data_IF_738855228599
#
_entry.id   IF_738855228599
#
_cell.length_a   1.000
_cell.length_b   1.000
_cell.length_c   1.000
_cell.angle_alpha   90.00
_cell.angle_beta   90.00
_cell.angle_gamma   90.00
#
_symmetry.space_group_name_H-M   'P 1'
#
loop_
_entity.id
_entity.type
_entity.pdbx_description
1 polymer ?
#
# COMPACT_ATOMS: atom_id res chain seq x y z
N UNK A 1 -22.11 -4.45 -18.56
CA UNK A 1 -23.46 -5.22 -18.17
C UNK A 1 -23.73 -5.30 -16.15
N UNK A 2 -23.11 -5.78 -15.66
CA UNK A 2 -22.58 -6.21 -14.26
C UNK A 2 -21.56 -5.69 -14.13
N UNK A 3 -20.71 -6.16 -14.51
CA UNK A 3 -19.01 -5.89 -14.31
C UNK A 3 -18.80 -4.64 -14.31
N UNK A 4 -19.47 -3.79 -15.34
CA UNK A 4 -18.82 -2.63 -15.64
C UNK A 4 -19.32 -1.31 -14.68
N UNK A 5 -20.28 -2.07 -13.63
CA UNK A 5 -21.06 -1.16 -13.04
C UNK A 5 -20.18 -1.40 -11.40
N UNK A 6 -19.72 -2.61 -10.89
CA UNK A 6 -19.41 -3.21 -10.12
C UNK A 6 -17.66 -2.23 -10.03
N UNK A 7 -17.10 -1.99 -11.32
CA UNK A 7 -15.81 -1.15 -11.40
C UNK A 7 -16.01 0.49 -11.69
N UNK A 8 -17.39 0.79 -11.03
CA UNK A 8 -17.83 2.45 -10.79
C UNK A 8 -17.62 2.46 -9.48
N UNK A 9 -18.03 1.00 -8.75
CA UNK A 9 -18.07 1.28 -7.08
C UNK A 9 -16.76 0.88 -6.27
N UNK A 10 -16.05 0.21 -6.96
CA UNK A 10 -14.59 -0.16 -6.12
C UNK A 10 -13.95 1.48 -5.96
N UNK A 11 -13.00 1.07 -4.81
CA UNK A 11 -12.23 1.72 -4.49
C UNK A 11 -10.97 1.87 -5.05
N UNK A 12 -10.76 3.57 -5.70
CA UNK A 12 -9.22 3.08 -6.70
C UNK A 12 -7.86 2.70 -5.72
N UNK A 13 -7.67 2.67 -5.02
CA UNK A 13 -6.49 1.13 -4.00
C UNK A 13 -7.12 1.49 -2.71
N UNK A 14 -7.17 -0.12 -2.89
CA UNK A 14 -7.29 -0.22 -0.81
C UNK A 14 -5.70 -1.01 0.38
N UNK A 15 -5.74 -0.48 0.95
CA UNK A 15 -4.44 -1.06 1.70
C UNK A 15 -4.97 -1.19 3.13
N UNK A 16 -4.35 -2.30 4.31
CA UNK A 16 -4.45 -2.83 5.54
C UNK A 16 -3.09 -2.29 6.23
N UNK A 17 -3.26 -1.52 7.06
CA UNK A 17 -2.38 -1.27 8.29
C UNK A 17 -2.32 -2.02 9.51
N UNK A 18 -1.61 -2.87 9.60
CA UNK A 18 -1.72 -3.81 10.82
C UNK A 18 -0.28 -3.50 11.78
N UNK A 19 -1.06 -3.06 13.25
CA UNK A 19 -0.11 -2.57 14.36
C UNK A 19 0.03 -3.42 15.16
N UNK A 20 1.14 -4.14 15.70
CA UNK A 20 1.36 -4.75 16.77
C UNK A 20 1.54 -3.86 18.03
N UNK A 21 0.88 -3.17 18.86
CA UNK A 21 1.08 -2.81 20.02
C UNK A 21 0.31 -3.25 21.06
N UNK A 22 1.00 -4.33 22.10
CA UNK A 22 0.22 -4.99 23.21
C UNK A 22 -1.27 -5.75 22.70
N UNK A 23 -1.66 -5.43 21.68
CA UNK A 23 -3.13 -6.25 20.92
C UNK A 23 -2.46 -5.69 19.66
N UNK A 24 -3.39 -6.84 19.05
CA UNK A 24 -3.89 -6.04 17.08
C UNK A 24 -4.12 -5.48 16.52
N UNK A 25 -3.66 -4.12 16.34
CA UNK A 25 -5.17 -2.77 15.52
C UNK A 25 -4.81 -2.76 14.29
N UNK A 26 -5.73 -3.04 13.57
CA UNK A 26 -6.26 -3.30 12.28
C UNK A 26 -6.60 -1.64 11.43
N UNK A 27 -5.83 -1.00 10.99
CA UNK A 27 -6.46 0.37 10.06
C UNK A 27 -6.75 -0.01 8.57
N UNK A 28 -7.50 0.43 8.09
CA UNK A 28 -7.52 0.29 6.28
C UNK A 28 -7.95 2.06 6.18
N UNK A 29 -7.23 1.96 4.68
CA UNK A 29 -6.69 3.38 4.42
C UNK A 29 -7.44 2.64 2.72
N UNK A 30 -8.72 3.70 2.22
CA UNK A 30 -8.84 3.65 1.51
C UNK A 30 -8.49 4.66 0.22
N UNK A 31 -8.52 4.87 -1.17
CA UNK A 31 -8.14 6.11 -1.96
C UNK A 31 -9.47 5.99 -3.21
N UNK A 32 -9.66 7.28 -2.80
CA UNK A 32 -10.96 7.40 -3.90
C UNK A 32 -10.75 8.60 -5.11
N UNK A 33 -10.88 8.31 -5.90
CA UNK A 33 -10.80 9.41 -7.25
C UNK A 33 -11.49 10.93 -6.51
N UNK A 34 -10.14 11.63 -6.72
CA UNK A 34 -10.88 13.05 -6.50
C UNK A 34 -12.11 13.69 -7.68
N UNK A 35 -13.36 14.08 -7.42
CA UNK A 35 -14.49 14.25 -7.76
C UNK A 35 -13.83 14.84 -9.34
N UNK A 36 -13.09 16.22 -8.89
CA UNK A 36 -12.42 16.65 -9.94
C UNK A 36 -11.61 16.29 -11.14
N UNK A 37 -10.93 15.04 -10.99
CA UNK A 37 -9.93 14.75 -11.78
C UNK A 37 -10.58 13.64 -12.55
N UNK A 38 -12.03 12.89 -11.92
CA UNK A 38 -12.35 11.96 -12.68
C UNK A 38 -11.47 10.61 -11.99
N UNK A 39 -12.37 9.48 -12.43
CA UNK A 39 -11.41 7.89 -12.71
C UNK A 39 -10.64 7.86 -13.42
N UNK A 40 -9.25 8.38 -13.49
CA UNK A 40 -8.17 7.81 -15.00
C UNK A 40 -8.38 6.41 -15.04
N UNK A 41 -9.21 6.68 -16.18
CA UNK A 41 -9.44 5.07 -16.93
C UNK A 41 -8.52 4.33 -18.39
N UNK A 42 -7.38 5.74 -18.44
CA UNK A 42 -5.81 5.29 -18.74
C UNK A 42 -5.43 4.13 -18.40
N UNK A 43 -5.20 2.83 -19.64
CA UNK A 43 -4.16 2.23 -18.99
C UNK A 43 -2.67 2.52 -18.24
N UNK A 44 -2.79 2.08 -16.72
CA UNK A 44 -1.56 2.24 -16.47
C UNK A 44 -0.75 0.74 -16.26
N UNK A 45 0.24 1.28 -16.20
CA UNK A 45 1.80 0.21 -15.56
C UNK A 45 2.61 0.75 -15.04
N UNK A 46 3.14 -0.15 -13.87
CA UNK A 46 3.92 -0.07 -13.05
C UNK A 46 5.35 -0.87 -13.14
N UNK A 47 6.18 -0.20 -13.59
CA UNK A 47 7.51 -0.73 -13.78
C UNK A 47 8.80 -0.83 -11.87
N UNK A 48 8.97 -1.76 -11.66
CA UNK A 48 9.49 -2.30 -10.58
C UNK A 48 11.01 -2.97 -10.42
N UNK A 49 11.77 -3.00 -9.67
CA UNK A 49 12.58 -3.40 -9.58
C UNK A 49 13.14 -3.77 -8.34
N UNK A 50 14.24 -4.62 -8.42
CA UNK A 50 15.26 -5.02 -6.65
C UNK A 50 15.17 -4.08 -5.69
N UNK A 51 15.31 -2.73 -6.06
CA UNK A 51 15.46 -1.65 -5.24
C UNK A 51 14.17 -0.63 -4.79
N UNK A 52 12.93 -1.09 -5.67
CA UNK A 52 11.71 -0.84 -4.71
C UNK A 52 10.99 -1.28 -3.81
N UNK A 53 11.38 -0.33 -2.66
CA UNK A 53 10.65 -0.71 -1.58
C UNK A 53 10.04 -0.07 -0.66
N UNK A 54 9.00 -0.61 0.70
CA UNK A 54 8.43 0.31 1.18
C UNK A 54 7.08 1.02 0.94
N UNK A 55 7.39 2.54 0.90
CA UNK A 55 6.36 3.43 -0.27
C UNK A 55 5.83 2.61 -1.64
N UNK A 56 6.79 2.35 -2.33
CA UNK A 56 6.87 2.15 -3.86
C UNK A 56 5.88 0.66 -3.95
N UNK A 57 6.80 -0.31 -3.03
CA UNK A 57 5.82 -1.73 -2.62
C UNK A 57 4.85 -1.79 -2.13
N UNK A 58 4.04 -0.92 -1.31
CA UNK A 58 2.46 -0.55 -1.23
C UNK A 58 1.46 0.00 -2.21
N UNK A 59 2.61 1.23 -2.76
CA UNK A 59 1.71 1.75 -3.68
C UNK A 59 1.16 0.65 -5.10
N UNK A 60 2.54 -0.03 -5.70
CA UNK A 60 2.41 -1.38 -6.72
C UNK A 60 1.50 -2.14 -6.32
N UNK A 61 1.31 -2.79 -5.25
CA UNK A 61 0.84 -4.08 -4.13
C UNK A 61 -0.74 -3.21 -4.64
N UNK A 62 -0.97 -2.28 -4.04
CA UNK A 62 -2.51 -1.38 -3.90
C UNK A 62 -2.89 -1.58 -5.33
N UNK A 63 -2.00 -1.10 -6.15
CA UNK A 63 -2.82 -0.84 -7.35
C UNK A 63 -3.30 -1.85 -8.17
N UNK A 64 -1.97 -2.79 -7.82
CA UNK A 64 -2.29 -4.45 -8.78
C UNK A 64 -3.40 -5.17 -7.69
N UNK A 65 -3.60 -4.84 -6.72
CA UNK A 65 -4.60 -5.68 -5.87
C UNK A 65 -6.31 -5.33 -6.23
N UNK A 66 -5.78 -3.88 -6.39
CA UNK A 66 -7.50 -3.44 -6.98
C UNK A 66 -7.40 -2.96 -8.17
N UNK A 67 -6.79 -4.39 -9.38
CA UNK A 67 -7.02 -4.19 -10.48
C UNK A 67 -6.62 -2.97 -11.70
N UNK A 68 -6.21 -1.96 -11.14
CA UNK A 68 -6.04 -0.60 -11.30
C UNK A 68 -4.45 -0.71 -12.53
N UNK A 69 -3.33 -1.10 -12.39
CA UNK A 69 -2.28 -1.21 -12.61
C UNK A 69 -1.72 -2.79 -13.12
N UNK A 70 -1.18 -2.93 -14.13
CA UNK A 70 -0.13 -3.86 -14.61
C UNK A 70 1.15 -3.29 -13.76
N UNK A 71 1.89 -4.36 -13.03
CA UNK A 71 3.13 -4.13 -12.65
C UNK A 71 4.14 -4.91 -13.19
N UNK A 72 4.98 -4.58 -13.74
CA UNK A 72 6.06 -5.14 -14.73
C UNK A 72 7.19 -4.81 -14.09
N UNK A 73 8.52 -6.01 -14.09
CA UNK A 73 10.41 -5.48 -14.08
C UNK A 73 10.34 -6.57 -13.07
N UNK A 74 10.86 -6.22 -11.90
CA UNK A 74 11.70 -7.84 -11.01
C UNK A 74 10.81 -7.77 -10.06
N UNK A 75 11.57 -8.82 -9.22
CA UNK A 75 11.07 -9.01 -7.62
C UNK A 75 11.22 -7.71 -6.84
N UNK A 76 10.28 -7.07 -5.64
CA UNK A 76 10.76 -6.16 -5.06
C UNK A 76 11.93 -6.38 -3.96
N UNK A 77 11.73 -5.29 -2.89
CA UNK A 77 12.96 -5.80 -2.18
C UNK A 77 12.31 -6.49 -0.64
N UNK A 78 11.12 -6.41 -0.78
CA UNK A 78 10.32 -7.35 0.55
C UNK A 78 10.34 -6.24 1.49
N UNK A 79 10.36 -5.14 1.96
CA UNK A 79 10.09 -4.30 3.07
C UNK A 79 8.61 -3.85 3.05
N UNK A 80 8.16 -4.59 3.92
CA UNK A 80 6.54 -4.82 4.33
C UNK A 80 6.73 -4.10 5.89
N UNK A 81 7.35 -3.78 6.45
CA UNK A 81 7.50 -3.50 8.03
C UNK A 81 7.10 -1.80 8.22
N UNK A 82 6.32 -1.36 9.07
CA UNK A 82 6.34 -0.15 9.54
C UNK A 82 7.70 -0.01 11.10
N UNK A 83 8.18 0.82 10.67
CA UNK A 83 9.37 1.08 11.63
C UNK A 83 8.87 2.88 12.45
N UNK A 84 8.98 3.12 14.09
CA UNK A 84 9.02 4.23 14.60
C UNK A 84 10.44 4.84 14.90
N UNK A 85 10.94 5.96 15.15
CA UNK A 85 12.25 6.25 16.09
C UNK A 85 12.13 6.95 17.30
N UNK A 86 12.24 6.78 17.65
CA UNK A 86 11.98 7.47 19.76
C UNK A 86 13.50 7.57 19.88
N UNK A 87 13.56 9.24 19.94
CA UNK A 87 14.74 9.72 20.66
C UNK A 87 15.10 9.25 21.84
N UNK A 88 16.27 8.98 22.52
CA UNK A 88 16.75 8.53 23.69
C UNK A 88 17.14 9.83 24.83
N UNK A 89 17.40 9.51 26.14
CA UNK A 89 18.02 10.92 26.69
C UNK A 89 19.64 11.22 26.25
N UNK A 90 19.94 10.62 25.76
CA UNK A 90 21.09 10.56 25.32
C UNK A 90 21.72 11.24 23.61
N UNK A 91 20.59 11.94 23.08
CA UNK A 91 20.83 11.90 21.97
C UNK A 91 20.83 10.95 20.92
N UNK A 92 20.86 9.92 21.49
CA UNK A 92 21.06 8.60 20.00
C UNK A 92 18.99 8.53 20.14
N UNK A 93 19.18 7.55 18.89
CA UNK A 93 17.74 7.14 18.36
C UNK A 93 18.02 5.35 18.44
N UNK A 94 16.50 4.77 18.48
CA UNK A 94 15.92 3.86 18.95
C UNK A 94 15.28 3.44 17.62
N UNK A 95 15.16 2.66 16.45
CA UNK A 95 14.39 1.99 15.88
C UNK A 95 14.04 1.07 15.63
N UNK A 96 12.73 1.11 15.64
CA UNK A 96 11.40 -0.12 16.33
C UNK A 96 10.60 -0.27 15.80
N UNK A 97 10.34 -1.89 14.58
CA UNK A 97 9.49 -2.09 13.95
C UNK A 97 7.83 -2.05 15.51
N UNK A 98 6.88 -1.27 14.41
CA UNK A 98 5.94 -0.88 15.27
C UNK A 98 4.36 -1.58 14.43
N UNK A 99 4.75 -2.31 12.80
CA UNK A 99 3.87 -2.77 12.82
C UNK A 99 4.10 -3.54 11.46
N UNK A 100 2.84 -3.59 9.90
CA UNK A 100 3.28 -4.13 8.77
C UNK A 100 1.92 -3.56 7.81
N UNK A 101 2.26 -3.43 6.90
CA UNK A 101 1.53 -3.23 5.83
C UNK A 101 0.94 -4.58 5.31
N UNK A 102 -0.39 -4.90 5.34
CA UNK A 102 -0.84 -5.85 4.83
C UNK A 102 -1.96 -5.38 2.94
N UNK A 103 -1.74 -6.45 1.85
CA UNK A 103 -2.38 -5.69 0.77
C UNK A 103 -3.99 -6.76 0.91
N UNK A 104 -4.88 -6.00 0.44
CA UNK A 104 -5.85 -7.31 0.62
C UNK A 104 -6.22 -8.36 -0.46
N UNK A 105 -5.24 -8.21 -1.02
CA UNK A 105 -5.21 -10.11 -1.12
C UNK A 105 -4.48 -11.01 -0.01
N UNK A 106 -3.91 -10.16 1.06
CA UNK A 106 -3.22 -10.71 2.47
C UNK A 106 -1.98 -11.26 2.05
N UNK A 107 -1.11 -10.36 1.09
CA UNK A 107 0.41 -10.88 0.74
C UNK A 107 0.78 -9.40 1.82
#
# INVERSE_FOLDING_TARGET
GAEEAAATEAPYATLKRVESASSESVRKYTAEAPAQYGRARSPLTLLVNGRTASAGEILAGALQDNCRATVVGEATFGKGLIQSVYELSDGSGLVTTVGKYRLPSGR
#
